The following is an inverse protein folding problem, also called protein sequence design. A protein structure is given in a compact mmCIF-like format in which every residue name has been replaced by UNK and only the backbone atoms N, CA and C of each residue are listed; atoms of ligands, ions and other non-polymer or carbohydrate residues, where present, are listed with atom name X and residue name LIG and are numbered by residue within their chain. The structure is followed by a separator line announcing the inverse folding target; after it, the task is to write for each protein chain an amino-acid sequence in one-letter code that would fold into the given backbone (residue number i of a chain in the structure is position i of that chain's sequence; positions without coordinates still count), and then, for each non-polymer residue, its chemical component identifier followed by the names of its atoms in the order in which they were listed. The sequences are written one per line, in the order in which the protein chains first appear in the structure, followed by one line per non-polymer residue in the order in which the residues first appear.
data_IF_965072734820
#
_entry.id   IF_965072734820
#
_cell.length_a   1.000
_cell.length_b   1.000
_cell.length_c   1.000
_cell.angle_alpha   90.00
_cell.angle_beta   90.00
_cell.angle_gamma   90.00
#
_symmetry.space_group_name_H-M   'P 1'
#
loop_
_entity.id
_entity.type
_entity.pdbx_description
1 polymer ?
#
# COMPACT_ATOMS: atom_id res chain seq x y z
N UNK A 1 137.73 -47.30 -63.48
CA UNK A 1 136.29 -48.07 -62.72
C UNK A 1 135.83 -48.02 -61.41
N UNK A 2 136.84 -47.35 -60.58
CA UNK A 2 136.36 -47.09 -59.02
C UNK A 2 135.11 -45.96 -59.07
N UNK A 3 135.58 -44.93 -59.75
CA UNK A 3 134.58 -43.55 -59.62
C UNK A 3 133.06 -44.25 -60.07
N UNK A 4 132.85 -44.66 -61.31
CA UNK A 4 131.74 -45.48 -62.03
C UNK A 4 130.75 -45.89 -60.77
N UNK A 5 131.63 -47.16 -59.75
CA UNK A 5 130.88 -47.83 -58.81
C UNK A 5 130.23 -46.91 -57.74
N UNK A 6 131.16 -45.94 -57.37
CA UNK A 6 131.10 -44.82 -56.08
C UNK A 6 129.93 -44.30 -56.91
N UNK A 7 129.77 -43.64 -58.38
CA UNK A 7 129.09 -42.79 -58.64
C UNK A 7 127.33 -43.35 -58.65
N UNK A 8 127.53 -44.86 -59.22
CA UNK A 8 126.07 -45.57 -59.02
C UNK A 8 125.70 -46.03 -57.81
N UNK A 9 126.53 -46.21 -56.50
CA UNK A 9 126.14 -46.45 -55.22
C UNK A 9 125.62 -45.14 -54.65
N UNK A 10 126.05 -43.76 -55.03
CA UNK A 10 125.66 -42.87 -54.58
C UNK A 10 124.15 -42.46 -55.11
N UNK A 11 124.47 -42.70 -56.16
CA UNK A 11 123.16 -42.58 -56.92
C UNK A 11 122.16 -43.59 -56.52
N UNK A 12 122.27 -44.82 -56.03
CA UNK A 12 121.34 -45.64 -55.08
C UNK A 12 121.00 -45.41 -54.01
N UNK A 13 121.83 -44.36 -53.12
CA UNK A 13 121.62 -44.08 -52.03
C UNK A 13 120.75 -42.83 -51.70
N UNK A 14 120.52 -41.99 -53.38
CA UNK A 14 119.87 -40.93 -53.30
C UNK A 14 118.60 -41.66 -53.74
N UNK A 15 118.39 -42.21 -55.06
CA UNK A 15 117.60 -43.27 -54.88
C UNK A 15 116.59 -43.70 -54.00
N UNK A 16 117.25 -44.24 -52.64
CA UNK A 16 117.08 -44.96 -51.58
C UNK A 16 116.07 -43.88 -50.93
N UNK A 17 116.73 -42.70 -50.43
CA UNK A 17 116.19 -41.70 -49.52
C UNK A 17 115.42 -40.89 -50.43
N UNK A 18 115.42 -40.33 -51.63
CA UNK A 18 114.23 -39.78 -52.01
C UNK A 18 112.51 -41.12 -52.21
N UNK A 19 113.00 -42.56 -52.56
CA UNK A 19 111.95 -43.09 -52.20
C UNK A 19 111.53 -43.49 -50.65
N UNK A 20 112.48 -43.57 -49.77
CA UNK A 20 111.55 -43.50 -48.27
C UNK A 20 111.65 -42.56 -47.66
N UNK A 21 112.26 -41.05 -48.37
CA UNK A 21 111.83 -40.07 -47.20
C UNK A 21 111.03 -38.85 -48.04
N UNK A 22 111.18 -38.69 -49.41
CA UNK A 22 110.86 -37.84 -50.32
C UNK A 22 109.13 -38.11 -50.63
N UNK A 23 108.71 -39.65 -51.72
CA UNK A 23 107.94 -40.11 -52.29
C UNK A 23 106.67 -40.30 -50.97
N UNK A 24 106.66 -40.68 -49.81
CA UNK A 24 105.69 -41.04 -49.14
C UNK A 24 105.05 -39.98 -48.76
N UNK A 25 105.52 -38.43 -48.34
CA UNK A 25 104.74 -37.30 -47.92
C UNK A 25 104.20 -37.23 -49.03
N UNK A 26 104.93 -36.81 -50.48
CA UNK A 26 104.47 -36.48 -51.77
C UNK A 26 103.17 -36.98 -52.09
N UNK A 27 103.03 -38.68 -51.96
CA UNK A 27 102.12 -39.31 -51.85
C UNK A 27 100.68 -38.75 -51.32
N UNK A 28 101.58 -39.17 -49.97
CA UNK A 28 100.20 -38.79 -48.35
C UNK A 28 99.66 -37.63 -48.83
N UNK A 29 100.11 -36.21 -49.00
CA UNK A 29 99.58 -34.91 -49.90
C UNK A 29 98.68 -34.97 -50.47
N UNK A 30 98.59 -36.28 -51.90
CA UNK A 30 98.39 -35.93 -53.22
C UNK A 30 96.91 -37.10 -52.76
N UNK A 31 96.92 -38.25 -51.44
CA UNK A 31 96.04 -38.70 -51.50
C UNK A 31 95.02 -37.86 -50.18
N UNK A 32 95.81 -37.18 -49.50
CA UNK A 32 94.63 -36.33 -48.68
C UNK A 32 93.60 -35.35 -49.39
N UNK A 33 94.46 -34.61 -50.60
CA UNK A 33 93.60 -34.09 -51.67
C UNK A 33 92.81 -34.48 -52.54
N UNK A 34 93.13 -35.94 -53.10
CA UNK A 34 91.87 -36.71 -53.48
C UNK A 34 90.80 -37.00 -52.49
N UNK A 35 91.11 -37.23 -51.59
CA UNK A 35 90.32 -37.94 -50.44
C UNK A 35 88.92 -36.37 -49.86
N UNK A 36 90.06 -35.32 -49.62
CA UNK A 36 89.09 -34.29 -49.37
C UNK A 36 88.50 -33.43 -50.30
N UNK A 37 88.90 -33.83 -51.73
CA UNK A 37 88.09 -33.73 -53.01
C UNK A 37 86.92 -34.49 -52.98
N UNK A 38 86.93 -36.06 -52.72
CA UNK A 38 85.73 -36.85 -52.78
C UNK A 38 85.11 -36.81 -51.60
N UNK A 39 85.36 -36.10 -49.93
CA UNK A 39 84.48 -35.90 -48.88
C UNK A 39 83.67 -34.46 -49.50
N UNK A 40 84.50 -33.49 -50.43
CA UNK A 40 83.73 -32.30 -50.36
C UNK A 40 82.97 -32.87 -51.52
N UNK A 41 82.94 -33.77 -52.85
CA UNK A 41 81.99 -34.07 -53.34
C UNK A 41 80.28 -34.75 -52.59
N UNK A 42 80.98 -35.84 -51.80
CA UNK A 42 80.02 -36.45 -51.29
C UNK A 42 79.35 -35.92 -50.48
N UNK A 43 79.62 -34.76 -49.51
CA UNK A 43 78.90 -33.70 -48.39
C UNK A 43 78.02 -32.95 -49.41
N UNK A 44 78.39 -31.79 -50.52
CA UNK A 44 77.58 -31.63 -51.34
C UNK A 44 76.26 -32.53 -52.02
N UNK A 45 76.75 -34.14 -52.60
CA UNK A 45 75.62 -34.79 -52.89
C UNK A 45 74.69 -35.00 -51.76
N UNK A 46 75.07 -35.11 -50.21
CA UNK A 46 74.01 -35.53 -49.60
C UNK A 46 73.70 -34.15 -49.09
N UNK A 47 74.12 -33.21 -48.83
CA UNK A 47 73.25 -31.32 -48.64
C UNK A 47 72.58 -31.27 -49.78
N UNK A 48 72.59 -31.20 -51.59
CA UNK A 48 71.61 -31.19 -51.80
C UNK A 48 70.64 -32.70 -52.18
N UNK A 49 70.35 -33.55 -51.42
CA UNK A 49 69.21 -34.73 -51.38
C UNK A 49 69.08 -34.59 -50.06
N UNK A 50 69.41 -33.52 -49.26
CA UNK A 50 68.41 -33.42 -47.66
C UNK A 50 67.93 -32.37 -48.12
N UNK A 51 68.67 -31.04 -49.04
CA UNK A 51 67.40 -29.99 -49.84
C UNK A 51 66.40 -30.56 -50.56
N UNK A 52 66.82 -31.20 -51.16
CA UNK A 52 65.38 -31.97 -51.91
C UNK A 52 64.11 -32.46 -51.24
N UNK A 53 64.83 -33.51 -50.26
CA UNK A 53 64.11 -33.87 -49.45
C UNK A 53 63.04 -32.86 -48.54
N UNK A 54 63.99 -32.16 -47.91
CA UNK A 54 63.56 -30.56 -47.48
C UNK A 54 62.14 -29.90 -48.24
N UNK A 55 62.53 -29.34 -49.10
CA UNK A 55 61.86 -29.00 -50.42
C UNK A 55 60.33 -29.48 -50.52
N UNK A 56 60.93 -30.98 -50.45
CA UNK A 56 59.68 -31.77 -50.58
C UNK A 56 58.33 -31.66 -49.69
N UNK A 57 59.28 -31.82 -48.06
CA UNK A 57 58.71 -31.96 -47.11
C UNK A 57 57.63 -30.26 -47.27
N UNK A 58 58.36 -29.49 -47.41
CA UNK A 58 58.08 -27.98 -47.36
C UNK A 58 57.14 -27.72 -47.77
N UNK A 59 56.78 -28.46 -49.25
CA UNK A 59 55.71 -28.37 -50.30
C UNK A 59 54.52 -28.96 -49.55
N UNK A 60 54.54 -30.52 -49.03
CA UNK A 60 53.75 -31.16 -48.53
C UNK A 60 52.97 -30.25 -47.28
N UNK A 61 53.54 -29.91 -46.49
CA UNK A 61 53.14 -29.15 -45.25
C UNK A 61 52.74 -27.66 -45.43
N UNK A 62 53.13 -27.14 -46.66
CA UNK A 62 52.60 -26.30 -47.19
C UNK A 62 50.90 -26.47 -48.18
N UNK A 63 51.07 -27.70 -48.30
CA UNK A 63 49.48 -28.17 -49.17
C UNK A 63 48.61 -28.60 -47.62
N UNK A 64 48.89 -29.59 -46.72
CA UNK A 64 48.83 -29.52 -45.73
C UNK A 64 47.82 -28.50 -44.73
N UNK A 65 48.46 -27.62 -45.10
CA UNK A 65 47.78 -26.12 -44.13
C UNK A 65 46.83 -25.13 -45.11
N UNK A 66 47.11 -25.70 -46.73
CA UNK A 66 45.92 -24.76 -47.26
C UNK A 66 44.81 -25.94 -47.14
N UNK A 67 44.96 -27.29 -46.73
CA UNK A 67 43.98 -27.84 -46.92
C UNK A 67 43.20 -27.70 -45.59
N UNK A 68 43.92 -27.16 -44.82
CA UNK A 68 43.16 -26.66 -42.89
C UNK A 68 43.10 -25.69 -42.98
N UNK A 69 43.60 -24.73 -44.01
CA UNK A 69 42.66 -23.65 -43.76
C UNK A 69 41.65 -23.45 -44.62
N UNK A 70 41.47 -24.47 -45.50
CA UNK A 70 40.31 -24.71 -46.37
C UNK A 70 38.79 -24.75 -45.20
N UNK A 71 39.62 -26.32 -44.50
CA UNK A 71 38.37 -26.79 -43.50
C UNK A 71 38.13 -26.01 -42.46
N UNK A 72 39.06 -25.33 -42.34
CA UNK A 72 38.22 -24.37 -40.77
C UNK A 72 37.80 -22.88 -41.64
N UNK A 73 37.68 -22.68 -43.11
CA UNK A 73 36.95 -21.52 -43.42
C UNK A 73 35.39 -21.83 -43.90
N UNK A 74 35.46 -23.10 -44.02
CA UNK A 74 33.81 -24.24 -44.15
C UNK A 74 33.57 -24.34 -42.81
N UNK A 75 34.26 -24.31 -42.11
CA UNK A 75 33.82 -24.96 -40.70
C UNK A 75 33.21 -23.41 -39.64
N UNK A 76 33.96 -22.52 -40.24
CA UNK A 76 33.34 -20.71 -39.72
C UNK A 76 32.39 -20.43 -40.51
N UNK A 77 31.77 -20.84 -41.72
CA UNK A 77 31.35 -20.54 -42.77
C UNK A 77 29.75 -20.89 -42.19
N UNK A 78 29.94 -22.57 -42.00
CA UNK A 78 28.83 -23.10 -41.63
C UNK A 78 28.34 -22.52 -39.79
N UNK A 79 29.27 -22.25 -38.98
CA UNK A 79 29.16 -21.70 -37.92
C UNK A 79 28.59 -20.14 -38.15
N UNK A 80 28.53 -19.24 -38.87
CA UNK A 80 28.33 -18.20 -39.33
C UNK A 80 26.70 -18.14 -40.11
N UNK A 81 26.22 -19.06 -40.34
CA UNK A 81 25.54 -19.77 -40.56
C UNK A 81 24.16 -19.62 -39.72
N UNK A 82 24.74 -20.86 -38.67
CA UNK A 82 24.05 -21.09 -37.83
C UNK A 82 23.92 -20.02 -36.58
N UNK A 83 24.49 -19.33 -36.40
CA UNK A 83 24.46 -17.99 -35.62
C UNK A 83 23.91 -17.07 -36.29
N UNK A 84 23.53 -16.97 -37.38
CA UNK A 84 22.85 -16.10 -38.23
C UNK A 84 21.50 -16.70 -37.84
N UNK A 85 20.82 -18.22 -38.29
CA UNK A 85 19.59 -18.66 -37.48
C UNK A 85 19.48 -18.55 -36.44
N UNK A 86 19.88 -18.38 -35.45
CA UNK A 86 20.40 -18.42 -33.91
C UNK A 86 19.45 -17.29 -33.45
N UNK A 87 20.12 -15.98 -34.34
CA UNK A 87 19.87 -14.49 -33.64
C UNK A 87 18.12 -14.27 -34.65
N UNK A 88 18.66 -15.28 -35.70
CA UNK A 88 17.03 -14.68 -36.32
C UNK A 88 15.80 -15.07 -35.58
N UNK A 89 16.03 -16.76 -35.37
CA UNK A 89 15.45 -16.98 -33.89
C UNK A 89 14.68 -16.54 -33.17
N UNK A 90 15.42 -15.97 -32.09
CA UNK A 90 15.82 -14.84 -30.67
C UNK A 90 15.13 -13.70 -30.71
N UNK A 91 15.38 -12.77 -32.11
CA UNK A 91 14.37 -11.71 -32.61
C UNK A 91 13.26 -12.18 -32.85
N UNK A 92 13.00 -13.55 -33.51
CA UNK A 92 11.49 -13.70 -33.98
C UNK A 92 10.97 -13.56 -32.32
N UNK A 93 11.50 -14.18 -31.56
CA UNK A 93 10.86 -14.10 -29.93
C UNK A 93 10.47 -13.10 -29.28
N UNK A 94 11.58 -12.00 -29.14
CA UNK A 94 11.55 -11.02 -28.86
C UNK A 94 10.18 -9.78 -29.63
N UNK A 95 10.46 -9.72 -30.63
CA UNK A 95 9.24 -9.56 -31.63
C UNK A 95 7.72 -10.03 -31.13
N UNK A 96 7.55 -11.23 -31.09
CA UNK A 96 6.57 -11.61 -30.77
C UNK A 96 5.88 -11.32 -29.38
N UNK A 97 6.98 -11.05 -28.12
CA UNK A 97 7.32 -10.96 -26.86
C UNK A 97 6.39 -9.18 -26.55
N UNK A 98 7.33 -8.59 -27.45
CA UNK A 98 6.81 -7.23 -27.95
C UNK A 98 5.62 -6.98 -28.46
N UNK A 99 5.47 -7.71 -29.36
CA UNK A 99 3.69 -7.92 -30.02
C UNK A 99 2.90 -7.91 -28.70
N UNK A 100 3.07 -9.25 -27.86
CA UNK A 100 1.96 -9.55 -27.10
C UNK A 100 2.10 -8.04 -25.95
N UNK A 101 3.10 -7.92 -25.81
CA UNK A 101 3.21 -6.75 -24.08
C UNK A 101 2.65 -5.54 -25.12
N UNK A 102 2.56 -4.91 -26.11
CA UNK A 102 2.19 -3.93 -26.82
C UNK A 102 0.50 -4.15 -27.28
N UNK A 103 -0.09 -4.99 -26.95
CA UNK A 103 -1.65 -5.85 -27.61
C UNK A 103 -1.81 -5.48 -26.04
N UNK A 104 -1.54 -6.19 -24.79
CA UNK A 104 -1.84 -5.55 -23.42
C UNK A 104 -2.10 -4.04 -22.99
N UNK A 105 -0.73 -3.60 -23.50
CA UNK A 105 -0.79 -2.04 -23.25
C UNK A 105 -2.37 -1.19 -23.98
N UNK A 106 -2.11 -1.62 -25.20
CA UNK A 106 -3.75 -1.07 -26.02
C UNK A 106 -5.05 -1.40 -24.95
N UNK A 107 -5.07 -2.58 -24.75
CA UNK A 107 -6.14 -2.53 -23.97
C UNK A 107 -6.07 -2.11 -22.87
N UNK A 108 -4.72 -1.84 -22.18
CA UNK A 108 -4.98 -0.99 -20.82
C UNK A 108 -5.42 0.14 -21.32
N UNK A 109 -5.01 0.75 -22.34
CA UNK A 109 -5.67 2.31 -22.88
C UNK A 109 -6.90 2.33 -23.21
N UNK A 110 -7.26 1.39 -23.91
CA UNK A 110 -8.70 1.51 -24.04
C UNK A 110 -9.73 1.33 -23.17
N UNK A 111 -9.49 0.31 -21.68
CA UNK A 111 -9.86 0.83 -20.84
C UNK A 111 -9.94 1.88 -20.11
N UNK A 112 -8.62 2.41 -19.77
CA UNK A 112 -8.76 3.68 -18.91
C UNK A 112 -9.78 4.51 -20.14
N UNK A 113 -9.49 4.83 -21.37
CA UNK A 113 -10.09 5.92 -22.26
C UNK A 113 -11.70 5.61 -21.80
N UNK A 114 -12.32 3.74 -22.10
CA UNK A 114 -13.75 4.06 -21.86
C UNK A 114 -14.06 4.78 -20.43
N UNK A 115 -13.23 4.34 -19.48
CA UNK A 115 -13.58 5.01 -17.84
C UNK A 115 -13.64 6.80 -18.44
N UNK A 116 -12.23 7.13 -18.87
CA UNK A 116 -12.65 8.66 -18.73
C UNK A 116 -13.64 9.29 -19.54
N UNK A 117 -14.20 8.08 -20.58
CA UNK A 117 -15.32 8.54 -21.29
C UNK A 117 -16.40 8.65 -20.67
N UNK A 118 -16.66 7.45 -20.34
CA UNK A 118 -17.95 7.20 -18.86
C UNK A 118 -18.32 8.06 -17.88
N UNK A 119 -16.83 8.65 -17.49
CA UNK A 119 -16.87 9.90 -16.99
C UNK A 119 -17.34 11.15 -16.90
N UNK A 120 -16.78 11.39 -18.50
CA UNK A 120 -17.33 13.02 -18.56
C UNK A 120 -18.55 13.01 -18.90
N UNK A 121 -18.83 11.82 -19.60
CA UNK A 121 -20.43 11.62 -20.04
C UNK A 121 -21.43 12.10 -18.78
N UNK A 122 -20.53 11.11 -17.88
CA UNK A 122 -21.39 11.02 -16.97
C UNK A 122 -21.70 12.40 -16.35
N UNK A 123 -21.06 13.14 -16.17
CA UNK A 123 -21.19 14.64 -15.74
C UNK A 123 -21.42 15.34 -16.65
N UNK A 124 -21.42 15.32 -17.98
CA UNK A 124 -21.99 16.28 -18.95
C UNK A 124 -23.62 15.95 -18.65
N UNK A 125 -23.86 14.54 -18.70
CA UNK A 125 -25.59 14.38 -18.62
C UNK A 125 -25.83 14.53 -17.25
N UNK A 126 -25.46 14.70 -15.93
CA UNK A 126 -26.03 15.48 -14.82
C UNK A 126 -25.84 16.59 -14.89
N UNK A 127 -25.20 17.42 -15.48
CA UNK A 127 -24.86 18.78 -15.47
C UNK A 127 -26.39 19.47 -16.72
N UNK A 128 -26.58 18.88 -17.77
CA UNK A 128 -28.09 18.60 -18.71
C UNK A 128 -29.18 18.47 -17.77
N UNK A 129 -28.94 17.52 -16.84
CA UNK A 129 -30.42 16.91 -16.28
C UNK A 129 -30.10 18.09 -15.22
N UNK A 130 -29.56 18.66 -14.55
CA UNK A 130 -29.50 19.93 -13.68
C UNK A 130 -30.33 21.01 -14.28
N UNK A 131 -29.52 21.61 -15.06
CA UNK A 131 -30.50 22.75 -16.33
C UNK A 131 -32.40 22.26 -16.41
N UNK A 132 -31.97 20.68 -16.75
CA UNK A 132 -33.62 20.10 -17.12
C UNK A 132 -34.27 20.38 -15.79
N UNK A 133 -33.94 20.06 -14.40
CA UNK A 133 -34.44 20.03 -13.38
C UNK A 133 -34.59 21.51 -12.73
N UNK A 134 -33.66 22.07 -13.28
CA UNK A 134 -33.81 23.82 -12.61
C UNK A 134 -34.71 24.41 -13.46
N UNK A 135 -34.86 23.94 -14.91
CA UNK A 135 -36.09 24.56 -15.69
C UNK A 135 -37.65 24.10 -15.05
N UNK A 136 -38.03 22.94 -14.87
CA UNK A 136 -39.17 22.43 -14.15
C UNK A 136 -39.51 22.65 -12.64
N UNK A 137 -38.54 23.28 -12.07
CA UNK A 137 -38.56 23.78 -10.65
C UNK A 137 -38.84 25.10 -10.53
N UNK A 138 -38.94 25.93 -11.88
CA UNK A 138 -39.50 27.32 -11.77
C UNK A 138 -40.74 27.36 -12.24
N UNK A 139 -41.59 26.15 -12.32
CA UNK A 139 -43.03 26.05 -12.12
C UNK A 139 -43.66 25.95 -10.40
N UNK A 140 -44.16 26.83 -9.91
CA UNK A 140 -44.53 27.04 -8.83
C UNK A 140 -45.60 25.59 -8.07
N UNK A 141 -46.08 25.05 -9.24
CA UNK A 141 -46.93 23.69 -8.82
C UNK A 141 -45.27 22.88 -8.91
N UNK A 142 -44.90 22.25 -9.53
CA UNK A 142 -44.04 21.39 -10.00
C UNK A 142 -43.04 21.54 -8.44
N UNK A 143 -42.79 22.67 -7.86
CA UNK A 143 -41.72 23.08 -6.89
C UNK A 143 -43.07 22.86 -5.42
N UNK A 144 -44.00 22.93 -5.51
CA UNK A 144 -44.57 22.63 -4.48
C UNK A 144 -45.40 20.50 -4.09
N UNK A 145 -45.17 20.04 -5.53
CA UNK A 145 -45.07 18.90 -5.49
C UNK A 145 -43.94 18.18 -5.09
N UNK A 146 -42.53 18.78 -5.29
CA UNK A 146 -41.50 18.02 -4.67
C UNK A 146 -41.41 18.04 -3.31
N UNK A 147 -42.00 19.08 -2.92
CA UNK A 147 -42.26 19.82 -0.97
C UNK A 147 -43.01 18.45 -0.53
N UNK A 148 -44.17 18.03 -1.55
CA UNK A 148 -45.12 17.32 -0.63
C UNK A 148 -44.41 15.80 -0.83
N UNK A 149 -44.31 15.53 -1.49
CA UNK A 149 -42.94 14.16 -1.82
C UNK A 149 -42.00 14.29 -0.41
N UNK A 150 -41.27 15.02 -0.57
CA UNK A 150 -40.40 15.10 0.65
C UNK A 150 -40.91 15.27 1.81
N UNK A 151 -42.23 15.76 2.33
CA UNK A 151 -42.62 15.92 3.79
C UNK A 151 -43.61 14.44 3.91
N UNK A 152 -43.78 13.66 2.79
CA UNK A 152 -44.77 12.16 2.93
C UNK A 152 -43.65 11.72 3.50
N UNK A 153 -42.15 11.43 2.10
CA UNK A 153 -41.08 10.43 2.54
C UNK A 153 -41.06 10.44 4.07
N UNK A 154 -40.55 11.76 4.66
CA UNK A 154 -39.88 12.12 6.10
C UNK A 154 -40.80 11.53 7.12
N UNK A 155 -42.36 11.72 6.65
CA UNK A 155 -43.32 10.76 7.66
C UNK A 155 -43.17 9.53 7.42
N UNK A 156 -42.97 9.05 6.34
CA UNK A 156 -42.40 7.82 6.40
C UNK A 156 -41.61 6.78 6.81
N UNK A 157 -40.60 7.98 7.18
CA UNK A 157 -39.19 8.23 7.74
C UNK A 157 -39.32 8.26 9.71
N UNK A 158 -40.60 8.85 9.78
CA UNK A 158 -40.17 9.11 11.33
C UNK A 158 -41.02 7.87 12.41
N UNK A 159 -40.45 8.04 13.44
CA UNK A 159 -40.51 6.57 14.27
C UNK A 159 -41.85 7.02 15.06
N UNK A 160 -42.38 6.01 15.00
CA UNK A 160 -43.95 6.05 15.81
C UNK A 160 -44.19 6.59 16.91
N UNK A 161 -43.36 6.64 17.65
CA UNK A 161 -43.39 7.89 19.27
C UNK A 161 -41.80 8.84 19.36
N UNK A 162 -42.22 9.68 19.34
CA UNK A 162 -41.25 10.89 19.95
C UNK A 162 -41.17 10.80 21.53
N UNK A 163 -39.98 10.06 21.68
CA UNK A 163 -39.52 10.48 23.35
C UNK A 163 -38.85 11.37 23.63
N UNK A 164 -39.38 12.01 24.38
CA UNK A 164 -38.62 13.68 24.74
C UNK A 164 -37.54 13.65 25.42
N UNK A 165 -36.09 13.82 24.54
CA UNK A 165 -34.94 13.61 25.11
C UNK A 165 -34.30 14.20 26.65
N UNK A 166 -35.40 15.24 27.43
CA UNK A 166 -35.47 15.88 28.49
C UNK A 166 -35.00 14.94 29.76
N UNK A 167 -34.98 13.75 29.95
CA UNK A 167 -34.80 12.47 30.63
C UNK A 167 -33.83 11.51 30.48
N UNK A 168 -32.97 12.02 29.39
CA UNK A 168 -31.54 11.81 28.83
C UNK A 168 -30.67 11.48 30.03
N UNK A 169 -30.59 12.46 30.69
CA UNK A 169 -29.11 12.87 31.90
C UNK A 169 -29.81 12.00 33.13
N UNK A 170 -31.00 11.83 33.43
CA UNK A 170 -31.48 11.24 34.56
C UNK A 170 -31.22 9.83 34.53
N UNK A 171 -30.26 9.45 35.88
CA UNK A 171 -30.34 8.47 36.33
C UNK A 171 -31.49 7.46 36.18
N UNK A 172 -31.66 5.93 36.11
CA UNK A 172 -33.00 5.55 36.49
C UNK A 172 -33.57 5.66 37.41
N UNK A 173 -33.28 5.52 38.71
CA UNK A 173 -34.01 6.08 39.39
C UNK A 173 -34.55 7.02 39.67
N UNK A 174 -34.03 8.43 39.45
CA UNK A 174 -34.41 9.60 38.71
C UNK A 174 -35.10 9.70 37.66
N UNK A 175 -35.32 8.83 36.92
CA UNK A 175 -36.22 9.03 36.03
C UNK A 175 -37.26 8.52 36.54
N UNK A 176 -37.54 7.08 37.15
CA UNK A 176 -38.84 6.77 38.00
C UNK A 176 -39.72 7.94 38.77
N UNK A 177 -38.25 8.71 39.63
CA UNK A 177 -39.41 9.63 40.37
C UNK A 177 -39.69 10.93 39.98
N UNK A 178 -39.23 11.29 39.08
CA UNK A 178 -39.13 12.57 38.05
C UNK A 178 -40.68 12.09 37.68
N UNK A 179 -40.80 10.87 36.47
CA UNK A 179 -42.54 10.13 36.25
C UNK A 179 -43.29 10.13 37.62
N UNK A 180 -43.21 9.95 38.46
CA UNK A 180 -44.38 9.85 39.70
C UNK A 180 -44.19 11.14 40.16
N UNK A 181 -43.31 11.93 40.16
CA UNK A 181 -43.64 13.41 39.92
C UNK A 181 -44.68 14.38 39.03
N UNK A 182 -44.35 13.94 37.77
CA UNK A 182 -45.16 14.12 36.92
C UNK A 182 -47.06 13.61 36.86
N UNK A 183 -47.28 12.46 37.33
CA UNK A 183 -48.01 11.91 37.41
C UNK A 183 -48.83 12.36 38.68
N UNK A 184 -48.27 12.41 39.90
CA UNK A 184 -48.60 13.35 41.49
C UNK A 184 -49.38 14.64 40.59
N UNK A 185 -48.82 15.42 39.60
CA UNK A 185 -49.20 16.84 39.17
C UNK A 185 -49.89 16.53 38.52
N UNK A 186 -49.52 15.69 37.40
CA UNK A 186 -51.09 15.52 36.59
C UNK A 186 -52.53 15.21 37.50
N UNK A 187 -52.82 14.39 38.57
CA UNK A 187 -53.50 14.23 39.03
C UNK A 187 -54.40 15.80 39.89
N UNK A 188 -52.60 16.02 40.96
CA UNK A 188 -52.90 17.57 41.29
C UNK A 188 -53.68 18.88 40.55
N UNK A 189 -53.33 18.82 39.12
CA UNK A 189 -53.41 19.79 38.01
C UNK A 189 -54.69 20.08 37.58
N UNK A 190 -55.43 18.30 37.26
CA UNK A 190 -56.87 18.15 36.73
C UNK A 190 -58.09 18.50 37.02
N UNK A 191 -57.66 19.27 38.52
CA UNK A 191 -59.18 19.81 38.96
C UNK A 191 -58.25 21.53 39.25
N UNK A 192 -57.36 22.09 39.23
CA UNK A 192 -56.85 23.26 39.32
C UNK A 192 -57.44 24.07 37.84
N UNK A 193 -57.70 25.78 38.66
CA UNK A 193 -57.81 26.62 37.81
C UNK A 193 -56.42 27.44 37.01
N UNK A 194 -56.38 28.17 36.51
CA UNK A 194 -55.41 28.63 35.72
C UNK A 194 -54.71 29.70 37.29
N UNK A 195 -55.58 30.61 37.77
CA UNK A 195 -55.13 30.91 39.05
C UNK A 195 -54.54 30.10 39.85
N UNK A 196 -54.79 29.11 40.42
CA UNK A 196 -54.60 27.92 41.07
C UNK A 196 -53.02 27.19 40.53
N UNK A 197 -53.17 27.05 39.09
CA UNK A 197 -51.63 26.56 38.97
C UNK A 197 -50.71 27.89 38.78
N UNK A 198 -50.74 28.95 38.96
CA UNK A 198 -50.38 30.06 38.80
C UNK A 198 -49.87 30.47 40.48
N UNK A 199 -50.39 29.83 40.91
CA UNK A 199 -50.27 29.81 42.75
C UNK A 199 -48.82 28.44 42.86
N UNK A 200 -49.46 26.92 42.07
CA UNK A 200 -48.63 26.45 42.57
C UNK A 200 -47.32 26.17 42.01
N UNK A 201 -47.39 27.14 40.65
CA UNK A 201 -45.72 27.16 40.44
C UNK A 201 -44.85 28.13 41.12
N UNK A 202 -45.58 29.02 41.37
CA UNK A 202 -45.17 30.17 42.46
C UNK A 202 -44.13 29.41 43.66
N UNK A 203 -45.15 28.65 44.46
CA UNK A 203 -44.79 27.99 45.30
C UNK A 203 -43.84 27.01 45.03
N UNK A 204 -43.85 25.76 43.97
CA UNK A 204 -43.13 25.11 43.72
C UNK A 204 -41.80 25.62 43.12
N UNK A 205 -41.48 26.93 42.64
CA UNK A 205 -40.88 27.67 42.44
C UNK A 205 -39.41 28.61 43.72
N UNK A 206 -40.50 29.04 44.44
CA UNK A 206 -40.19 29.37 46.10
C UNK A 206 -39.64 27.98 47.26
N UNK A 207 -39.72 26.97 46.79
CA UNK A 207 -39.32 25.64 47.39
C UNK A 207 -37.98 24.71 46.67
N UNK A 208 -37.84 25.19 45.00
CA UNK A 208 -36.79 24.82 44.46
C UNK A 208 -36.02 25.58 44.87
N UNK A 209 -36.16 26.80 44.93
CA UNK A 209 -34.93 27.86 45.43
C UNK A 209 -34.70 27.46 46.93
N UNK A 210 -35.52 27.22 48.00
CA UNK A 210 -35.19 27.24 49.37
C UNK A 210 -34.07 25.90 49.37
N UNK A 211 -34.57 24.61 48.45
CA UNK A 211 -33.83 23.52 48.28
C UNK A 211 -32.17 23.85 47.93
N UNK A 212 -32.14 24.76 47.36
CA UNK A 212 -30.56 25.45 46.44
C UNK A 212 -29.97 25.75 47.61
N UNK A 213 -30.36 27.05 48.57
CA UNK A 213 -30.32 27.60 48.86
C UNK A 213 -29.83 27.41 50.63
N UNK A 214 -30.44 26.11 51.10
CA UNK A 214 -30.25 25.10 52.01
C UNK A 214 -30.10 23.58 52.00
N UNK A 215 -28.70 23.13 51.08
CA UNK A 215 -28.18 21.98 50.80
C UNK A 215 -28.05 20.73 52.03
N UNK A 216 -28.24 21.51 52.96
CA UNK A 216 -28.68 20.16 54.41
C UNK A 216 -29.96 19.81 54.06
N UNK A 217 -30.90 20.51 53.96
CA UNK A 217 -32.18 20.19 53.95
C UNK A 217 -32.72 19.34 52.91
N UNK A 218 -31.81 19.80 51.72
CA UNK A 218 -32.34 19.01 49.94
C UNK A 218 -31.82 17.27 50.40
N UNK A 219 -30.67 17.19 51.25
CA UNK A 219 -29.65 16.06 51.04
C UNK A 219 -30.87 15.55 52.36
N UNK A 220 -31.06 15.92 53.16
CA UNK A 220 -32.01 14.70 54.01
C UNK A 220 -33.65 14.57 53.26
N UNK A 221 -33.93 15.51 52.51
CA UNK A 221 -35.32 15.20 51.66
C UNK A 221 -34.62 14.07 50.30
N UNK A 222 -33.56 14.08 49.95
CA UNK A 222 -33.00 13.50 48.44
C UNK A 222 -32.52 11.80 49.78
N UNK A 223 -32.75 11.60 50.95
CA UNK A 223 -32.19 10.29 50.92
C UNK A 223 -32.76 9.34 51.08
N UNK A 224 -32.28 8.43 50.10
CA UNK A 224 -32.99 6.87 50.07
C UNK A 224 -33.48 6.13 50.84
N UNK A 225 -33.24 6.73 52.46
CA UNK A 225 -33.41 6.12 53.76
C UNK A 225 -34.30 6.16 54.23
N UNK A 226 -35.40 5.20 54.32
CA UNK A 226 -36.63 4.72 55.20
C UNK A 226 -37.76 5.67 55.59
N UNK A 227 -37.32 6.83 55.99
CA UNK A 227 -38.57 7.58 56.92
C UNK A 227 -39.19 8.41 56.41
N UNK A 228 -39.76 8.16 55.14
CA UNK A 228 -40.61 9.05 54.49
C UNK A 228 -41.47 9.76 55.56
N UNK A 229 -42.00 9.15 56.38
CA UNK A 229 -42.62 9.85 57.54
C UNK A 229 -42.52 11.17 58.14
N UNK A 230 -40.70 10.75 58.10
CA UNK A 230 -40.32 11.85 59.18
C UNK A 230 -40.06 12.94 58.43
N UNK A 231 -39.87 12.85 56.81
CA UNK A 231 -39.29 13.63 55.78
C UNK A 231 -40.97 14.54 55.78
N UNK A 232 -42.06 14.07 55.33
CA UNK A 232 -43.51 14.65 55.18
C UNK A 232 -43.58 15.08 56.88
N UNK A 233 -43.27 15.00 57.88
CA UNK A 233 -43.00 15.81 58.98
C UNK A 233 -42.81 16.49 58.93
N UNK A 234 -41.44 16.63 58.55
CA UNK A 234 -40.31 17.77 58.69
C UNK A 234 -40.63 18.87 57.49
N UNK A 235 -41.57 18.65 56.37
CA UNK A 235 -41.91 19.67 55.52
C UNK A 235 -43.54 19.95 55.69
N UNK A 236 -44.18 19.79 56.49
CA UNK A 236 -45.26 19.99 57.07
C UNK A 236 -44.77 20.79 58.39
N UNK A 237 -44.00 20.78 59.00
CA UNK A 237 -43.78 21.87 60.19
C UNK A 237 -42.81 22.95 59.50
N UNK A 238 -41.90 22.69 58.32
CA UNK A 238 -41.33 23.92 57.72
C UNK A 238 -42.14 24.50 56.68
N UNK A 239 -42.77 23.88 56.00
CA UNK A 239 -43.64 24.52 54.63
C UNK A 239 -45.28 24.83 54.92
N UNK A 240 -46.03 23.84 55.82
CA UNK A 240 -47.33 23.71 56.16
C UNK A 240 -48.21 24.91 56.03
N UNK A 241 -47.40 26.06 56.87
CA UNK A 241 -48.53 27.19 56.67
C UNK A 241 -47.92 28.23 55.43
N UNK A 242 -46.88 27.87 54.84
CA UNK A 242 -46.27 29.04 53.68
C UNK A 242 -47.28 28.31 52.28
N UNK A 243 -47.07 27.16 52.15
CA UNK A 243 -47.30 26.63 50.48
C UNK A 243 -49.21 26.37 50.96
N UNK A 244 -49.66 26.36 49.38
CA UNK A 244 -51.31 25.17 49.44
C UNK A 244 -50.80 23.37 49.18
N UNK A 245 -52.01 23.15 49.74
CA UNK A 245 -52.02 21.50 49.50
C UNK A 245 -51.46 21.16 48.15
N UNK A 246 -52.14 21.83 47.54
CA UNK A 246 -51.30 21.04 45.66
C UNK A 246 -49.92 21.07 46.01
N UNK A 247 -49.31 21.97 46.03
CA UNK A 247 -47.82 21.84 46.70
C UNK A 247 -47.11 20.96 47.81
N UNK A 248 -47.79 21.37 48.65
CA UNK A 248 -47.66 20.11 49.48
C UNK A 248 -47.62 18.66 49.41
N UNK A 249 -48.37 18.61 48.24
CA UNK A 249 -48.80 17.48 47.98
C UNK A 249 -47.49 16.36 47.36
N UNK A 250 -47.32 17.65 45.90
CA UNK A 250 -46.03 17.38 45.13
C UNK A 250 -44.75 16.95 45.94
N UNK A 251 -44.66 18.32 47.01
CA UNK A 251 -43.51 17.98 47.85
C UNK A 251 -43.74 16.49 48.33
N UNK A 252 -44.76 16.15 48.77
CA UNK A 252 -44.28 14.84 49.60
C UNK A 252 -44.30 13.39 48.95
N UNK A 253 -44.70 13.89 47.62
CA UNK A 253 -44.13 12.49 47.00
C UNK A 253 -43.23 12.62 46.07
N UNK A 254 -41.89 13.83 45.88
CA UNK A 254 -40.83 14.32 45.98
C UNK A 254 -40.10 13.48 47.46
N UNK A 255 -40.33 13.99 48.09
CA UNK A 255 -39.63 13.30 49.37
C UNK A 255 -39.79 11.83 49.70
N UNK A 256 -40.92 11.22 49.04
CA UNK A 256 -40.94 9.70 49.36
C UNK A 256 -40.53 9.36 47.90
N UNK A 257 -40.29 9.64 46.85
CA UNK A 257 -38.99 8.96 45.98
C UNK A 257 -37.75 8.68 45.87
N UNK A 258 -37.17 7.90 45.29
CA UNK A 258 -35.78 7.66 45.46
C UNK A 258 -35.07 8.72 44.17
N UNK A 259 -34.30 9.24 44.74
CA UNK A 259 -33.55 10.33 44.18
C UNK A 259 -31.81 9.80 43.90
N UNK A 260 -31.63 9.74 42.86
CA UNK A 260 -29.86 9.20 42.63
C UNK A 260 -29.12 10.41 42.67
N UNK A 261 -29.14 11.40 42.86
CA UNK A 261 -28.41 13.12 43.27
C UNK A 261 -29.27 13.98 43.85
N UNK A 262 -28.93 14.62 45.09
CA UNK A 262 -29.34 15.69 45.77
C UNK A 262 -29.68 16.71 44.55
N UNK A 263 -29.21 17.56 43.62
CA UNK A 263 -29.59 18.07 42.74
C UNK A 263 -31.09 17.68 41.88
N UNK A 264 -31.02 16.03 41.54
CA UNK A 264 -32.44 15.60 40.99
C UNK A 264 -33.68 16.23 41.34
N UNK A 265 -33.59 16.19 42.80
CA UNK A 265 -35.17 16.10 43.35
C UNK A 265 -35.03 17.54 43.45
N UNK A 266 -34.12 18.73 43.31
CA UNK A 266 -34.31 20.12 42.88
C UNK A 266 -34.92 20.57 41.66
N UNK A 267 -34.20 19.77 40.54
CA UNK A 267 -34.52 19.41 39.03
C UNK A 267 -35.64 19.18 39.29
N UNK A 268 -36.17 18.29 39.58
CA UNK A 268 -37.63 17.34 39.62
C UNK A 268 -38.77 18.42 40.12
N UNK A 269 -38.70 19.26 41.53
CA UNK A 269 -39.44 20.23 41.80
C UNK A 269 -39.36 21.33 40.65
N UNK A 270 -38.27 22.13 40.28
CA UNK A 270 -38.41 22.93 39.25
C UNK A 270 -38.79 22.27 37.84
N UNK A 271 -39.02 21.20 37.24
CA UNK A 271 -39.45 20.84 36.18
C UNK A 271 -41.26 21.02 36.55
N UNK A 272 -41.69 20.60 37.47
CA UNK A 272 -43.04 20.42 37.98
C UNK A 272 -43.55 21.97 38.04
N UNK A 273 -42.94 22.48 38.55
CA UNK A 273 -43.35 24.13 38.51
C UNK A 273 -43.62 24.85 37.40
N UNK A 274 -42.48 23.96 36.08
CA UNK A 274 -42.70 25.00 34.58
C UNK A 274 -43.44 24.07 34.22
N UNK A 275 -43.86 22.70 34.00
CA UNK A 275 -45.24 22.14 33.92
C UNK A 275 -46.59 22.42 34.72
N UNK A 276 -46.91 23.17 35.50
CA UNK A 276 -47.64 23.89 35.90
C UNK A 276 -48.01 25.36 35.25
N UNK A 277 -46.97 26.09 35.10
CA UNK A 277 -46.96 27.19 33.73
C UNK A 277 -47.57 26.88 32.77
N UNK A 278 -47.24 25.69 31.97
CA UNK A 278 -47.02 25.30 30.89
C UNK A 278 -48.77 24.44 30.67
N UNK A 279 -49.36 23.81 31.71
CA UNK A 279 -50.63 23.51 32.05
C UNK A 279 -51.51 24.50 32.15
N UNK A 280 -51.18 25.74 32.34
CA UNK A 280 -51.98 27.11 32.66
C UNK A 280 -52.02 27.60 31.40
N UNK A 281 -50.55 27.80 30.96
CA UNK A 281 -51.09 28.35 29.46
C UNK A 281 -51.14 27.72 28.37
N UNK A 282 -51.81 26.17 28.17
CA UNK A 282 -52.54 25.44 27.57
C UNK A 282 -53.78 26.00 27.94
N UNK A 283 -54.13 25.99 29.09
CA UNK A 283 -55.42 26.55 29.39
C UNK A 283 -56.41 27.80 29.29
N UNK A 284 -55.20 28.95 28.90
CA UNK A 284 -55.49 29.92 28.70
C UNK A 284 -55.87 30.16 27.31
N UNK A 285 -55.56 29.49 26.24
CA UNK A 285 -55.64 29.58 25.09
C UNK A 285 -57.38 28.96 24.49
#
# INVERSE_FOLDING_TARGET
MSTFIGQLIGFLVILWIIWRYVVPPVRRMMANQQEAVRNQLDESAKAAQRLAEADKFHAERVAEAKAEAKHITEEARVDAERIAEQLRAQADVEVERIKVQGGQQVQLLRAQLIRQLRGELGTESVRRAGELVRAHVADPAAQSATIDRFLDELDSMAPAAFTPEVSSELRSSSREAQAALVEQFDSVAADLSADALSRLADELASVAKLLVDEPILARHLAEATGEVEAKKRLLQRLLGDKIGDPAMAVLNTAAAVRWSQTSDLVDGVEHVARLSLLVRAERDD
#
